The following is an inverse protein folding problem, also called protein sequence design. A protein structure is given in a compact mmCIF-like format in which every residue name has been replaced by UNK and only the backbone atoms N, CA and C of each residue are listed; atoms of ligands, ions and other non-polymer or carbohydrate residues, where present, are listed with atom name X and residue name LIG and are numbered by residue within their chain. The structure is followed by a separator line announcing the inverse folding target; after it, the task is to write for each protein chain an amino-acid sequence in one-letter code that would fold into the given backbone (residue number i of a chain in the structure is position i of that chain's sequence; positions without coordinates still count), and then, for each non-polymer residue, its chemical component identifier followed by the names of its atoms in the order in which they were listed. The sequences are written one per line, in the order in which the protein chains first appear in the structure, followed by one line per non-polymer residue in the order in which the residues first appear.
data_IF_984349871356
#
_entry.id   IF_984349871356
#
_cell.length_a   1.000
_cell.length_b   1.000
_cell.length_c   1.000
_cell.angle_alpha   90.00
_cell.angle_beta   90.00
_cell.angle_gamma   90.00
#
_symmetry.space_group_name_H-M   'P 1'
#
loop_
_entity.id
_entity.type
_entity.pdbx_description
1 polymer ?
#
# COMPACT_ATOMS: atom_id res chain seq x y z
N UNK A 1 10.59 8.47 11.66
CA UNK A 1 10.35 7.18 10.94
C UNK A 1 9.40 7.82 10.10
N UNK A 2 9.71 7.70 8.65
CA UNK A 2 8.32 8.11 7.33
C UNK A 2 8.26 6.45 7.76
N UNK A 3 6.87 5.79 7.52
CA UNK A 3 5.97 4.73 7.39
C UNK A 3 5.17 4.63 5.84
N UNK A 4 5.25 3.53 4.89
CA UNK A 4 4.47 3.36 3.69
C UNK A 4 3.44 2.73 4.08
N UNK A 5 2.34 3.12 3.30
CA UNK A 5 0.66 2.29 3.65
C UNK A 5 0.44 1.77 2.73
N UNK A 6 1.00 0.38 2.56
CA UNK A 6 0.00 -0.55 0.82
C UNK A 6 -1.24 -0.93 1.40
N UNK A 7 -1.59 -1.54 0.00
CA UNK A 7 -3.05 -2.09 0.15
C UNK A 7 -3.00 -4.00 0.94
N UNK A 8 -3.84 -4.29 1.76
CA UNK A 8 -3.89 -5.70 2.59
C UNK A 8 -3.98 -6.61 1.55
N UNK A 9 -4.91 -6.24 0.37
CA UNK A 9 -5.13 -7.13 -0.40
C UNK A 9 -4.21 -7.49 -1.71
N UNK A 10 -3.72 -6.28 -2.20
CA UNK A 10 -2.40 -6.74 -3.55
C UNK A 10 -1.11 -6.07 -3.16
N UNK A 11 -1.26 -5.41 -1.91
CA UNK A 11 0.68 -5.47 -1.65
C UNK A 11 0.94 -4.17 -2.20
N UNK A 12 0.47 -3.45 -3.46
CA UNK A 12 0.67 -1.77 -4.05
C UNK A 12 0.15 -0.73 -2.77
N UNK A 13 1.80 -0.25 -2.84
CA UNK A 13 1.36 0.96 -2.09
C UNK A 13 0.56 2.09 -2.90
N UNK A 14 -0.45 1.58 -3.51
CA UNK A 14 -1.23 2.69 -4.36
C UNK A 14 -2.47 3.08 -3.85
N UNK A 15 -2.54 3.29 -1.98
CA UNK A 15 -3.59 3.50 -1.59
C UNK A 15 -4.02 5.23 -1.43
N UNK A 16 -5.02 5.71 -1.80
CA UNK A 16 -5.06 6.69 -1.33
C UNK A 16 -6.84 7.34 -0.53
N UNK A 17 -6.76 8.24 -0.18
CA UNK A 17 -8.22 8.70 0.97
C UNK A 17 -10.01 8.50 0.19
N UNK A 18 -10.25 7.57 0.20
CA UNK A 18 -11.48 7.17 -0.05
C UNK A 18 -12.74 8.35 -0.40
N UNK A 19 -12.80 8.72 0.75
CA UNK A 19 -13.74 9.95 1.45
C UNK A 19 -13.24 10.76 1.95
N UNK A 20 -14.10 11.82 2.13
CA UNK A 20 -13.49 13.22 2.80
C UNK A 20 -14.71 13.32 4.23
N UNK A 21 -15.79 12.42 4.20
CA UNK A 21 -16.18 12.27 5.78
C UNK A 21 -15.35 11.31 6.80
N UNK A 22 -14.23 12.24 6.96
CA UNK A 22 -13.47 11.43 8.24
C UNK A 22 -13.51 12.57 9.51
N UNK A 23 -15.01 11.99 10.26
CA UNK A 23 -15.23 12.88 11.11
C UNK A 23 -14.80 12.00 12.83
N UNK A 24 -15.14 12.41 13.76
CA UNK A 24 -15.02 12.35 15.17
C UNK A 24 -15.14 10.78 14.80
N UNK A 25 -16.80 10.21 14.28
CA UNK A 25 -17.31 8.78 14.73
C UNK A 25 -16.80 7.79 13.36
N UNK A 26 -15.96 8.61 12.53
CA UNK A 26 -15.74 7.42 11.04
C UNK A 26 -14.69 7.48 10.84
N UNK A 27 -14.35 6.10 10.32
CA UNK A 27 -12.48 5.98 10.68
C UNK A 27 -12.15 6.19 8.98
N UNK A 28 -10.79 6.69 8.68
CA UNK A 28 -10.12 7.22 7.64
C UNK A 28 -10.61 6.06 6.74
N UNK A 29 -10.77 6.40 5.81
CA UNK A 29 -11.21 5.04 4.23
C UNK A 29 -10.59 5.45 3.22
N UNK A 30 -9.38 4.14 2.73
CA UNK A 30 -8.39 4.15 1.46
C UNK A 30 -9.34 3.34 0.77
N UNK A 31 -8.89 4.32 -0.93
CA UNK A 31 -8.89 3.06 -1.99
C UNK A 31 -7.86 2.98 -2.79
N UNK A 32 -8.00 1.53 -2.95
CA UNK A 32 -6.43 1.35 -3.86
C UNK A 32 -6.86 1.68 -5.23
N UNK A 33 -5.94 2.48 -6.16
CA UNK A 33 -6.00 2.35 -7.38
C UNK A 33 -5.87 0.98 -8.21
N UNK A 34 -5.26 0.46 -7.71
CA UNK A 34 -4.42 -1.10 -8.10
C UNK A 34 -5.50 -1.91 -8.31
N UNK A 35 -6.35 -2.38 -7.33
CA UNK A 35 -7.03 -3.35 -7.14
C UNK A 35 -8.24 -2.92 -6.70
N UNK A 36 -8.89 -1.82 -6.54
CA UNK A 36 -10.05 -0.94 -6.17
C UNK A 36 -10.63 -1.71 -4.46
N UNK A 37 -9.63 -1.68 -3.72
CA UNK A 37 -9.79 -2.12 -2.19
C UNK A 37 -10.62 -0.93 -1.37
N UNK A 38 -11.55 -1.18 -1.28
CA UNK A 38 -11.94 0.11 -0.05
C UNK A 38 -11.81 -0.39 1.21
N UNK A 39 -11.42 0.20 2.59
CA UNK A 39 -11.60 -0.33 3.42
C UNK A 39 -10.46 0.92 4.15
N UNK A 40 -10.65 0.84 5.67
CA UNK A 40 -10.01 1.43 6.74
C UNK A 40 -8.43 0.99 6.86
N UNK A 41 -8.56 -0.57 6.77
CA UNK A 41 -7.05 -1.35 7.08
C UNK A 41 -6.02 -1.05 6.13
N UNK A 42 -4.81 -0.89 6.01
CA UNK A 42 -3.58 -0.75 5.55
C UNK A 42 -2.74 -1.55 6.80
N UNK A 43 -1.54 -2.03 5.22
CA UNK A 43 -0.39 -2.71 6.66
C UNK A 43 0.69 -1.40 6.39
N UNK A 44 1.58 -0.98 7.37
CA UNK A 44 2.55 -0.48 7.60
C UNK A 44 3.96 -1.05 7.41
N UNK A 45 4.99 -0.56 6.37
CA UNK A 45 5.98 -1.06 6.32
C UNK A 45 6.70 0.13 6.58
N UNK A 46 7.93 -0.54 7.02
CA UNK A 46 8.99 1.07 6.59
C UNK A 46 10.10 0.66 5.35
N UNK A 47 10.30 2.15 4.66
CA UNK A 47 10.66 2.40 3.52
C UNK A 47 11.91 2.03 3.25
N UNK A 48 12.85 1.29 3.89
CA UNK A 48 13.69 0.42 3.54
C UNK A 48 13.00 -0.62 3.64
N UNK A 49 12.52 -1.69 4.02
CA UNK A 49 12.23 -2.68 4.07
C UNK A 49 10.69 -2.93 2.47
N UNK A 50 10.76 -1.97 2.02
CA UNK A 50 10.15 -1.60 1.04
C UNK A 50 10.65 -1.69 -0.32
N UNK A 51 12.19 -0.62 -0.31
CA UNK A 51 12.81 -1.25 -1.03
C UNK A 51 13.48 -2.02 -1.37
N UNK A 52 14.04 -3.19 -0.63
CA UNK A 52 14.56 -4.77 -0.52
C UNK A 52 13.30 -5.40 -1.41
N UNK A 53 12.28 -5.08 -1.17
CA UNK A 53 10.76 -6.24 -2.22
C UNK A 53 10.55 -5.36 -3.53
N UNK A 54 11.02 -4.26 -3.76
CA UNK A 54 10.47 -3.91 -4.96
C UNK A 54 12.27 -4.07 -5.98
N UNK A 55 13.01 -4.02 -5.28
CA UNK A 55 14.92 -4.16 -6.23
C UNK A 55 14.96 -5.44 -6.65
N UNK A 56 14.32 -6.89 -5.48
CA UNK A 56 14.33 -7.88 -6.10
C UNK A 56 13.21 -8.58 -7.09
N UNK A 57 12.59 -7.66 -7.50
CA UNK A 57 11.57 -8.14 -8.58
C UNK A 57 12.83 -7.62 -9.93
N UNK A 58 13.26 -7.09 -9.89
CA UNK A 58 13.98 -6.73 -11.10
C UNK A 58 15.69 -7.75 -11.27
N UNK A 59 15.43 -9.05 -11.19
CA UNK A 59 15.63 -10.07 -10.73
C UNK A 59 15.29 -11.44 -11.68
N UNK A 60 14.42 -11.53 -12.45
CA UNK A 60 14.39 -12.41 -12.87
C UNK A 60 14.03 -12.58 -14.68
N UNK A 61 14.91 -12.02 -15.34
CA UNK A 61 14.93 -12.58 -16.75
C UNK A 61 16.54 -13.15 -17.17
N UNK A 62 16.57 -14.18 -17.96
CA UNK A 62 17.30 -15.05 -18.35
C UNK A 62 18.54 -15.65 -18.01
N UNK A 63 19.38 -16.54 -17.17
CA UNK A 63 20.11 -17.26 -17.46
C UNK A 63 20.62 -18.61 -17.06
N UNK A 64 19.91 -19.47 -18.40
CA UNK A 64 20.51 -20.63 -18.96
C UNK A 64 19.82 -20.68 -20.33
#
# INVERSE_FOLDING_TARGET
MVRIRICPKCKNATLKSAVNISGWLAPRMYECKSCGYIGSLFIEIDPEDFKEINNSSEVDTDTK
#
